data_IF_565263998757
#
_entry.id   IF_565263998757
#
_cell.length_a   1.000
_cell.length_b   1.000
_cell.length_c   1.000
_cell.angle_alpha   90.00
_cell.angle_beta   90.00
_cell.angle_gamma   90.00
#
_symmetry.space_group_name_H-M   'P 1'
#
loop_
_entity.id
_entity.type
_entity.pdbx_description
1 polymer ?
#
# COMPACT_ATOMS: atom_id res chain seq x y z
N UNK A 1 -37.63 -29.27 35.44
CA UNK A 1 -37.03 -29.32 36.45
C UNK A 1 -35.43 -29.76 36.08
N UNK A 2 -34.65 -28.27 36.48
CA UNK A 2 -34.17 -27.91 37.61
C UNK A 2 -32.90 -28.73 38.14
N UNK A 3 -31.53 -28.48 37.85
CA UNK A 3 -30.41 -28.21 38.41
C UNK A 3 -29.64 -26.94 38.18
N UNK A 4 -29.81 -26.49 39.51
CA UNK A 4 -29.24 -24.94 39.83
C UNK A 4 -27.66 -25.36 40.38
N UNK A 5 -26.78 -24.63 40.39
CA UNK A 5 -25.93 -23.86 41.34
C UNK A 5 -25.07 -23.08 40.37
N UNK A 6 -25.10 -21.27 40.25
CA UNK A 6 -24.92 -21.03 41.57
C UNK A 6 -23.06 -20.59 41.78
N UNK A 7 -22.91 -19.10 41.87
CA UNK A 7 -21.48 -18.94 42.19
C UNK A 7 -20.29 -18.51 41.49
N UNK A 8 -19.55 -17.46 41.38
CA UNK A 8 -19.83 -15.73 42.33
C UNK A 8 -18.91 -15.26 41.37
N UNK A 9 -19.67 -13.58 41.93
CA UNK A 9 -18.94 -12.45 41.16
C UNK A 9 -17.14 -12.41 41.88
N UNK A 10 -17.01 -11.23 41.06
CA UNK A 10 -15.63 -10.47 41.19
C UNK A 10 -14.13 -10.69 42.15
N UNK A 11 -13.15 -10.01 41.28
CA UNK A 11 -12.29 -9.20 42.21
C UNK A 11 -11.61 -8.31 41.30
N UNK A 12 -11.37 -7.14 41.59
CA UNK A 12 -10.19 -6.27 40.62
C UNK A 12 -9.10 -6.41 41.58
N UNK A 13 -8.33 -6.70 40.66
CA UNK A 13 -7.04 -6.16 41.10
C UNK A 13 -6.37 -5.42 40.02
N UNK A 14 -6.10 -4.19 40.66
CA UNK A 14 -4.53 -2.59 40.04
C UNK A 14 -3.52 -3.56 40.41
N UNK A 15 -2.63 -3.54 39.12
CA UNK A 15 -1.37 -3.52 39.95
C UNK A 15 0.01 -2.61 39.41
N UNK A 16 0.33 -2.16 39.93
CA UNK A 16 1.74 -1.05 39.98
C UNK A 16 2.21 -1.38 38.97
N UNK A 17 2.60 -0.43 38.02
CA UNK A 17 3.97 -0.15 37.07
C UNK A 17 5.00 0.71 38.26
N UNK A 18 6.10 -0.35 38.95
CA UNK A 18 7.34 0.70 39.90
C UNK A 18 8.04 0.72 38.28
N UNK A 19 8.60 1.31 38.61
CA UNK A 19 10.34 1.74 37.89
C UNK A 19 11.42 1.30 38.65
N UNK A 20 12.30 0.46 38.16
CA UNK A 20 13.70 1.01 38.61
C UNK A 20 14.86 0.98 37.82
N UNK A 21 15.74 2.21 37.62
CA UNK A 21 17.04 2.14 37.23
C UNK A 21 18.11 1.19 38.21
N UNK A 22 18.87 0.48 36.66
CA UNK A 22 19.97 0.66 37.48
C UNK A 22 21.38 0.59 36.03
N UNK A 23 22.10 1.56 36.46
CA UNK A 23 23.51 1.91 35.68
C UNK A 23 24.43 0.86 35.51
N UNK A 24 25.59 1.36 34.04
CA UNK A 24 26.26 0.33 33.79
C UNK A 24 27.82 0.21 34.34
N UNK A 25 28.24 -0.95 34.04
CA UNK A 25 29.87 -1.58 34.35
C UNK A 25 30.69 -0.87 33.54
N UNK A 26 31.47 -0.34 33.28
CA UNK A 26 32.59 -0.14 33.09
C UNK A 26 33.81 -0.84 33.72
N UNK A 27 34.60 -2.00 32.57
CA UNK A 27 36.18 -1.67 33.37
C UNK A 27 37.07 -2.80 32.29
N UNK A 28 38.34 -2.22 32.14
CA UNK A 28 39.18 -2.63 31.60
C UNK A 28 39.98 -4.15 30.62
N UNK A 29 39.92 -3.52 29.66
CA UNK A 29 41.31 -3.23 28.87
C UNK A 29 42.65 -3.89 30.11
N UNK A 30 43.47 -5.29 29.61
CA UNK A 30 45.05 -4.78 29.41
C UNK A 30 45.30 -6.25 28.72
N UNK A 31 46.35 -6.15 28.21
CA UNK A 31 47.84 -6.58 27.48
C UNK A 31 47.84 -7.67 27.02
N UNK A 32 48.22 -7.56 25.71
CA UNK A 32 49.70 -8.05 25.16
C UNK A 32 50.40 -9.14 25.22
N UNK A 33 50.44 -10.34 25.31
CA UNK A 33 52.14 -10.69 25.31
C UNK A 33 52.23 -12.10 24.30
N UNK A 34 53.41 -11.67 23.67
CA UNK A 34 53.81 -12.37 22.11
C UNK A 34 54.83 -13.10 22.96
N UNK A 35 54.95 -14.73 22.24
CA UNK A 35 56.02 -15.67 22.52
C UNK A 35 55.93 -16.80 21.36
N UNK A 36 56.57 -16.24 20.59
CA UNK A 36 57.52 -16.99 19.20
C UNK A 36 58.15 -18.33 20.29
N UNK A 37 58.17 -19.22 19.22
CA UNK A 37 58.88 -20.70 19.57
C UNK A 37 58.87 -21.37 18.45
N UNK A 38 59.39 -22.08 17.77
CA UNK A 38 59.55 -22.96 17.01
C UNK A 38 59.95 -24.44 17.36
N UNK A 39 59.48 -25.92 17.02
CA UNK A 39 59.81 -26.68 16.79
C UNK A 39 58.65 -28.16 15.61
N UNK A 40 59.28 -28.28 14.71
CA UNK A 40 59.04 -29.97 14.12
C UNK A 40 59.01 -31.00 15.23
N UNK A 41 57.75 -31.56 14.66
CA UNK A 41 58.04 -32.65 15.73
C UNK A 41 56.76 -33.72 14.59
N UNK A 42 57.19 -34.37 13.64
CA UNK A 42 56.19 -35.41 13.07
C UNK A 42 55.67 -36.50 14.26
N UNK A 43 54.34 -36.74 13.87
CA UNK A 43 53.58 -38.00 14.30
C UNK A 43 52.11 -37.90 14.21
N UNK A 44 51.38 -38.80 13.58
CA UNK A 44 50.17 -39.66 13.64
C UNK A 44 48.83 -38.65 13.88
N UNK A 45 48.06 -37.90 13.04
CA UNK A 45 47.07 -37.76 12.74
C UNK A 45 45.62 -38.94 12.59
N UNK A 46 45.46 -39.24 13.49
CA UNK A 46 44.02 -39.99 13.65
C UNK A 46 42.85 -39.08 12.67
N UNK A 47 42.69 -39.78 11.46
CA UNK A 47 41.45 -38.74 11.12
C UNK A 47 40.53 -39.68 11.78
N UNK A 48 40.22 -38.87 12.73
CA UNK A 48 38.58 -38.55 12.67
C UNK A 48 37.80 -38.02 12.15
N UNK A 49 37.70 -38.62 11.24
CA UNK A 49 36.43 -38.12 10.22
C UNK A 49 35.47 -37.28 11.03
N UNK A 50 35.26 -35.93 10.86
CA UNK A 50 34.76 -34.93 11.23
C UNK A 50 33.36 -35.05 10.67
N UNK A 51 32.09 -36.09 11.37
CA UNK A 51 31.02 -36.10 10.30
C UNK A 51 30.31 -34.55 10.53
N UNK A 52 30.16 -33.83 9.33
CA UNK A 52 29.67 -32.51 9.31
C UNK A 52 28.11 -33.18 9.27
N UNK A 53 27.55 -32.68 9.50
CA UNK A 53 25.83 -32.49 9.61
C UNK A 53 25.70 -32.64 8.45
N UNK A 54 24.79 -33.43 7.92
CA UNK A 54 23.80 -33.23 6.49
C UNK A 54 23.84 -31.82 6.50
N UNK A 55 24.85 -30.98 5.59
CA UNK A 55 24.16 -29.71 4.66
C UNK A 55 22.47 -29.96 4.48
N UNK A 56 21.70 -29.69 4.75
CA UNK A 56 20.38 -29.95 4.13
C UNK A 56 20.71 -29.03 2.97
N UNK A 57 20.23 -29.85 1.73
CA UNK A 57 20.40 -29.08 0.66
C UNK A 57 19.68 -28.36 0.44
N UNK A 58 19.88 -26.65 0.28
CA UNK A 58 18.88 -25.72 -0.20
C UNK A 58 17.93 -25.99 -1.57
N UNK A 59 18.17 -26.86 -2.60
CA UNK A 59 17.38 -27.34 -3.60
C UNK A 59 16.27 -28.18 -2.98
N UNK A 60 16.49 -29.14 -2.27
CA UNK A 60 16.03 -30.22 -1.85
C UNK A 60 14.80 -29.61 -0.74
N UNK A 61 14.98 -28.07 -0.17
CA UNK A 61 13.76 -27.81 0.92
C UNK A 61 13.26 -26.93 -0.12
N UNK A 62 13.47 -26.28 -1.25
CA UNK A 62 12.64 -25.47 -2.64
C UNK A 62 12.03 -26.67 -2.72
N UNK A 63 12.29 -27.37 -3.00
CA UNK A 63 11.59 -28.59 -3.79
C UNK A 63 10.41 -29.31 -3.07
N UNK A 64 10.32 -29.13 -1.48
CA UNK A 64 9.40 -29.67 -0.62
C UNK A 64 8.22 -28.63 -0.37
N UNK A 65 9.26 -27.55 -0.41
CA UNK A 65 7.81 -26.27 -0.41
C UNK A 65 7.06 -26.39 -1.53
N UNK A 66 7.62 -25.89 -2.14
CA UNK A 66 7.25 -26.26 -4.06
C UNK A 66 5.70 -27.13 -4.16
N UNK A 67 6.70 -28.41 -3.75
CA UNK A 67 5.27 -29.14 -3.77
C UNK A 67 4.17 -29.20 -2.78
N UNK A 68 4.30 -28.90 -1.20
CA UNK A 68 3.56 -28.71 -0.45
C UNK A 68 2.82 -27.44 -0.45
N UNK A 69 2.68 -26.61 -1.84
CA UNK A 69 2.02 -24.79 -1.65
C UNK A 69 1.49 -24.99 -2.76
N UNK A 70 1.82 -26.78 -4.08
CA UNK A 70 1.34 -26.65 -5.10
C UNK A 70 -0.81 -26.61 -5.51
N UNK A 71 -0.87 -26.06 -5.97
CA UNK A 71 -2.62 -26.12 -5.74
C UNK A 71 -3.20 -25.41 -4.69
N UNK A 72 -2.77 -24.59 -3.68
CA UNK A 72 -3.08 -24.22 -2.00
C UNK A 72 -4.18 -22.85 -2.37
N UNK A 73 -4.02 -22.44 -3.33
CA UNK A 73 -4.66 -20.53 -4.05
C UNK A 73 -4.03 -19.80 -3.19
N UNK A 74 -2.66 -20.14 -3.36
CA UNK A 74 -1.41 -19.35 -2.79
C UNK A 74 -1.55 -18.97 -0.76
N UNK A 75 -1.87 -20.75 -0.67
CA UNK A 75 -1.68 -20.84 0.87
C UNK A 75 -3.47 -20.48 1.14
N UNK A 76 -3.89 -20.30 0.90
CA UNK A 76 -5.40 -19.85 1.36
C UNK A 76 -6.01 -21.54 1.83
N UNK A 77 -5.79 -22.92 0.52
CA UNK A 77 -6.72 -23.65 1.05
C UNK A 77 -5.71 -24.67 2.20
N UNK A 78 -4.51 -24.49 2.16
CA UNK A 78 -3.47 -25.53 2.71
C UNK A 78 -4.05 -25.60 4.73
N UNK A 79 -3.83 -26.51 4.98
CA UNK A 79 -4.36 -27.03 6.19
C UNK A 79 -3.23 -26.75 7.26
N UNK A 80 -3.80 -26.28 8.13
CA UNK A 80 -2.73 -26.07 9.52
C UNK A 80 -1.15 -26.89 9.75
N UNK A 81 -1.43 -28.24 9.71
CA UNK A 81 -0.43 -28.94 10.00
C UNK A 81 0.92 -28.93 8.99
N UNK A 82 0.12 -29.20 7.74
CA UNK A 82 1.18 -28.31 6.11
C UNK A 82 1.78 -27.17 6.40
N UNK A 83 0.91 -26.11 6.96
CA UNK A 83 1.26 -24.70 6.84
C UNK A 83 2.61 -24.81 7.93
N UNK A 84 2.50 -25.08 8.97
CA UNK A 84 3.60 -25.22 9.96
C UNK A 84 4.58 -25.94 9.25
N UNK A 85 4.62 -26.91 8.48
CA UNK A 85 5.26 -27.57 8.06
C UNK A 85 6.51 -26.82 7.00
N UNK A 86 5.35 -26.28 6.28
CA UNK A 86 5.89 -24.91 5.19
C UNK A 86 6.50 -24.19 6.08
N UNK A 87 5.95 -23.20 6.81
CA UNK A 87 6.81 -22.42 7.68
C UNK A 87 8.11 -23.02 8.39
N UNK A 88 7.86 -24.06 8.90
CA UNK A 88 9.55 -24.25 9.56
C UNK A 88 10.48 -24.57 7.73
N UNK A 89 10.38 -24.92 7.27
CA UNK A 89 11.15 -25.14 5.93
C UNK A 89 11.30 -23.45 5.32
N UNK A 90 10.90 -23.29 5.75
CA UNK A 90 10.91 -21.35 5.32
C UNK A 90 11.95 -21.12 6.17
N UNK A 91 11.62 -20.96 7.48
CA UNK A 91 12.66 -20.53 8.24
C UNK A 91 13.99 -20.90 8.41
N UNK A 92 14.28 -22.66 7.76
CA UNK A 92 15.35 -23.40 7.55
C UNK A 92 16.19 -22.45 6.49
N UNK A 93 15.35 -22.28 5.32
CA UNK A 93 15.98 -21.26 3.93
C UNK A 93 16.58 -19.85 4.68
N UNK A 94 15.61 -19.46 5.28
CA UNK A 94 16.11 -18.16 5.87
C UNK A 94 17.35 -17.63 6.89
N UNK A 95 18.05 -18.74 7.60
CA UNK A 95 18.82 -19.47 7.85
C UNK A 95 20.52 -19.69 6.84
N UNK A 96 19.87 -20.61 5.30
CA UNK A 96 21.04 -20.41 4.99
C UNK A 96 20.98 -19.15 4.10
N UNK A 97 20.14 -18.56 3.86
CA UNK A 97 19.62 -17.12 2.96
C UNK A 97 20.81 -15.96 3.76
N UNK A 98 20.72 -16.13 4.94
CA UNK A 98 21.31 -15.26 6.00
C UNK A 98 23.08 -15.08 5.59
N UNK A 99 23.48 -16.27 5.24
CA UNK A 99 24.77 -16.42 5.05
C UNK A 99 25.37 -16.07 3.38
N UNK A 100 23.91 -16.33 2.43
CA UNK A 100 23.91 -15.55 0.71
C UNK A 100 24.45 -14.31 0.38
N UNK A 101 25.70 -14.93 -0.35
CA UNK A 101 26.22 -13.49 -0.93
C UNK A 101 26.07 -13.71 -2.61
N UNK A 102 25.91 -12.40 -3.35
CA UNK A 102 26.00 -11.13 -3.02
C UNK A 102 24.44 -11.37 -1.94
N UNK A 103 24.44 -10.02 -1.22
CA UNK A 103 23.16 -9.83 -0.59
C UNK A 103 21.90 -9.48 -1.77
N UNK A 104 20.51 -9.86 -1.02
CA UNK A 104 19.62 -9.55 -2.04
C UNK A 104 19.11 -8.43 -2.77
N UNK A 105 19.89 -7.25 -2.37
CA UNK A 105 19.62 -6.24 -3.05
C UNK A 105 21.08 -5.68 -4.01
N UNK A 106 21.84 -6.40 -4.02
CA UNK A 106 22.59 -6.53 -4.97
C UNK A 106 23.09 -7.78 -5.82
N UNK A 107 21.80 -8.01 -5.11
CA UNK A 107 21.53 -9.98 -6.13
C UNK A 107 20.95 -9.30 -8.00
N UNK A 108 21.68 -9.59 -9.11
CA UNK A 108 20.48 -9.41 -9.96
C UNK A 108 18.97 -10.34 -10.08
N UNK A 109 19.10 -11.26 -9.89
CA UNK A 109 18.03 -12.29 -9.32
C UNK A 109 16.91 -11.76 -8.68
N UNK A 110 16.75 -10.35 -7.91
CA UNK A 110 15.63 -9.78 -7.19
C UNK A 110 14.67 -9.03 -8.27
N UNK A 111 15.50 -8.65 -9.26
CA UNK A 111 14.52 -8.05 -10.46
C UNK A 111 14.24 -9.20 -11.63
N UNK A 112 12.71 -9.01 -11.30
CA UNK A 112 12.14 -9.52 -12.32
C UNK A 112 10.30 -9.75 -11.74
N UNK A 113 9.37 -10.64 -12.76
CA UNK A 113 7.99 -10.81 -12.26
C UNK A 113 7.89 -12.28 -11.56
N UNK A 114 7.54 -12.39 -10.62
CA UNK A 114 7.18 -13.10 -9.62
C UNK A 114 5.89 -13.66 -9.52
N UNK A 115 5.05 -14.91 -9.48
CA UNK A 115 3.58 -15.16 -9.05
C UNK A 115 4.01 -15.50 -7.28
N UNK A 116 2.97 -15.36 -6.98
CA UNK A 116 3.17 -15.29 -5.34
C UNK A 116 2.11 -16.52 -5.12
N UNK A 117 2.98 -17.46 -4.88
CA UNK A 117 2.75 -19.41 -4.37
C UNK A 117 2.68 -19.71 -3.26
N UNK A 118 2.78 -18.51 -2.22
CA UNK A 118 2.23 -19.08 -0.80
C UNK A 118 2.71 -17.58 -0.20
N UNK A 119 1.55 -17.45 1.09
CA UNK A 119 1.34 -16.40 1.65
C UNK A 119 1.11 -17.45 3.17
N UNK A 120 1.93 -16.50 4.47
CA UNK A 120 1.30 -17.10 5.57
C UNK A 120 0.67 -15.63 6.60
N UNK A 121 -0.04 -15.39 7.42
CA UNK A 121 0.17 -14.49 8.50
C UNK A 121 0.74 -14.33 9.21
N UNK A 122 1.10 -13.56 9.61
CA UNK A 122 2.46 -13.56 11.10
C UNK A 122 1.32 -14.24 12.36
N UNK A 123 1.92 -13.96 13.10
CA UNK A 123 0.86 -13.77 14.77
C UNK A 123 0.49 -13.02 15.05
N UNK A 124 0.96 -11.48 14.61
CA UNK A 124 0.19 -9.97 14.52
C UNK A 124 -0.48 -9.70 13.36
N UNK A 125 -0.42 -10.38 12.91
CA UNK A 125 -1.36 -9.78 11.36
C UNK A 125 -3.05 -10.35 10.88
N UNK A 126 -3.52 -9.13 11.11
CA UNK A 126 -5.27 -9.42 11.14
C UNK A 126 -5.57 -9.26 9.24
N UNK A 127 -5.90 -10.45 8.68
CA UNK A 127 -6.24 -10.45 7.08
C UNK A 127 -5.38 -11.19 6.74
N UNK A 128 -5.54 -11.32 4.73
CA UNK A 128 -5.25 -11.95 4.00
C UNK A 128 -3.64 -10.82 3.65
N UNK A 129 -2.56 -11.50 4.14
CA UNK A 129 -1.35 -10.48 3.55
C UNK A 129 -1.10 -10.23 2.33
N UNK A 130 -1.76 -10.93 1.33
CA UNK A 130 -1.79 -10.67 -0.21
C UNK A 130 -3.18 -10.49 -0.78
N UNK A 131 -3.81 -9.04 -1.36
CA UNK A 131 -4.77 -9.39 -1.74
C UNK A 131 -5.42 -8.13 -0.94
N UNK A 132 -5.30 -8.70 0.94
CA UNK A 132 -6.29 -7.49 1.45
C UNK A 132 -7.51 -8.00 1.33
N UNK A 133 -8.57 -6.89 1.42
CA UNK A 133 -10.23 -7.40 1.57
C UNK A 133 -10.57 -8.10 0.23
N UNK A 134 -10.10 -7.89 -0.64
CA UNK A 134 -10.27 -8.77 -2.02
C UNK A 134 -10.31 -10.03 -2.02
N UNK A 135 -9.75 -10.50 -0.91
CA UNK A 135 -9.55 -12.06 -0.80
C UNK A 135 -9.77 -12.29 0.72
N UNK A 136 -10.48 -11.70 1.30
CA UNK A 136 -11.26 -12.00 2.51
C UNK A 136 -12.60 -13.02 2.25
N UNK A 137 -13.51 -13.11 3.47
CA UNK A 137 -14.81 -14.20 2.82
C UNK A 137 -15.69 -13.09 2.01
N UNK A 138 -16.23 -12.20 2.38
CA UNK A 138 -16.70 -11.45 1.49
C UNK A 138 -16.19 -11.08 0.30
N UNK A 139 -15.09 -10.68 0.01
CA UNK A 139 -14.30 -10.69 -1.05
C UNK A 139 -14.14 -11.78 -2.30
N UNK A 140 -13.55 -12.91 -1.39
CA UNK A 140 -13.79 -14.18 -2.46
C UNK A 140 -15.05 -14.50 -2.75
N UNK A 141 -16.33 -14.23 -1.94
CA UNK A 141 -17.54 -14.63 -2.81
C UNK A 141 -17.43 -13.22 -4.27
N UNK A 142 -17.61 -11.99 -3.88
CA UNK A 142 -17.64 -11.25 -5.68
C UNK A 142 -16.12 -11.57 -6.12
N UNK A 143 -15.32 -11.43 -5.68
CA UNK A 143 -13.82 -11.23 -6.44
C UNK A 143 -13.00 -12.90 -6.58
N UNK A 144 -13.58 -13.56 -7.33
CA UNK A 144 -12.60 -15.00 -7.48
C UNK A 144 -11.52 -14.63 -8.22
N UNK A 145 -10.32 -14.85 -7.22
CA UNK A 145 -8.99 -14.77 -7.53
C UNK A 145 -8.83 -15.47 -8.78
N UNK A 146 -7.89 -14.68 -9.48
CA UNK A 146 -7.39 -15.73 -10.76
C UNK A 146 -5.56 -15.89 -10.70
N UNK A 147 -5.48 -14.63 -10.33
CA UNK A 147 -3.62 -14.88 -10.36
C UNK A 147 -2.91 -13.95 -9.41
N UNK A 148 -1.94 -14.19 -8.63
CA UNK A 148 -1.38 -12.79 -7.81
C UNK A 148 0.34 -12.82 -8.15
N UNK A 149 0.31 -11.92 -8.74
CA UNK A 149 1.93 -11.31 -9.14
C UNK A 149 2.37 -11.02 -8.11
N UNK A 150 3.68 -10.33 -7.65
CA UNK A 150 4.55 -9.06 -7.34
C UNK A 150 5.76 -9.10 -8.51
N UNK A 151 6.30 -7.92 -8.86
CA UNK A 151 7.52 -7.39 -9.72
C UNK A 151 8.16 -7.01 -8.81
N UNK A 152 9.59 -6.80 -9.20
CA UNK A 152 10.45 -5.70 -8.76
C UNK A 152 11.46 -5.60 -10.14
N UNK A 153 11.20 -4.25 -10.63
CA UNK A 153 11.36 -3.57 -12.07
C UNK A 153 12.50 -2.23 -11.70
N UNK A 154 13.63 -2.87 -12.30
CA UNK A 154 14.50 -1.53 -12.93
C UNK A 154 13.72 -0.33 -12.94
N UNK A 155 14.17 0.74 -12.43
CA UNK A 155 15.33 0.72 -11.87
C UNK A 155 14.98 0.89 -10.30
N UNK A 156 13.94 1.11 -9.54
CA UNK A 156 13.29 1.15 -8.39
C UNK A 156 12.03 0.84 -8.21
N UNK A 157 11.34 0.20 -9.11
CA UNK A 157 9.42 0.08 -9.18
C UNK A 157 8.98 -1.18 -8.45
N UNK A 158 8.57 -1.35 -7.71
CA UNK A 158 7.40 -2.28 -7.23
C UNK A 158 6.09 -2.51 -7.48
N UNK A 159 5.36 -3.69 -8.30
CA UNK A 159 4.15 -3.87 -8.81
C UNK A 159 4.04 -5.14 -8.19
N UNK A 160 2.33 -4.65 -7.67
CA UNK A 160 1.39 -6.02 -7.16
C UNK A 160 0.17 -5.92 -7.82
N UNK A 161 -0.08 -6.89 -8.32
CA UNK A 161 -1.41 -7.55 -9.23
C UNK A 161 -1.79 -8.06 -8.17
N UNK A 162 -3.59 -8.14 -8.67
CA UNK A 162 -4.55 -9.19 -8.13
C UNK A 162 -5.22 -9.16 -9.24
N UNK A 163 -5.54 -9.96 -9.58
CA UNK A 163 -6.44 -10.58 -10.81
C UNK A 163 -7.60 -11.40 -10.31
N UNK A 164 -8.57 -11.12 -10.81
CA UNK A 164 -10.02 -11.57 -9.96
C UNK A 164 -10.87 -11.62 -11.32
N UNK A 165 -12.11 -12.26 -10.94
CA UNK A 165 -13.31 -12.35 -11.89
C UNK A 165 -14.58 -12.17 -10.98
N UNK A 166 -14.95 -11.15 -11.64
CA UNK A 166 -16.21 -10.55 -10.45
C UNK A 166 -17.45 -11.45 -10.69
N UNK A 167 -18.18 -11.35 -9.88
CA UNK A 167 -18.79 -12.52 -10.22
C UNK A 167 -18.47 -13.88 -10.59
N UNK A 168 -17.37 -14.27 -10.48
CA UNK A 168 -16.85 -15.22 -11.33
C UNK A 168 -16.66 -15.96 -13.22
N UNK A 169 -17.25 -14.27 -13.42
CA UNK A 169 -17.53 -14.34 -14.98
C UNK A 169 -16.36 -13.13 -15.70
N UNK A 170 -16.37 -11.69 -15.14
CA UNK A 170 -16.03 -10.66 -14.97
C UNK A 170 -14.35 -10.31 -14.87
N UNK A 171 -13.54 -10.58 -15.95
CA UNK A 171 -12.45 -10.35 -15.43
C UNK A 171 -12.19 -9.37 -15.27
N UNK A 172 -10.73 -9.04 -14.12
CA UNK A 172 -10.50 -7.64 -13.79
C UNK A 172 -9.38 -7.80 -13.05
N UNK A 173 -8.37 -6.80 -12.46
CA UNK A 173 -7.71 -6.46 -11.60
C UNK A 173 -7.63 -5.48 -10.66
N UNK A 174 -6.84 -5.56 -9.83
CA UNK A 174 -6.19 -4.57 -8.47
C UNK A 174 -4.72 -4.71 -8.92
N UNK A 175 -4.23 -3.03 -9.13
CA UNK A 175 -2.34 -2.51 -9.33
C UNK A 175 -2.52 -2.05 -8.37
N UNK A 176 -0.98 -1.97 -7.67
CA UNK A 176 -0.78 -1.35 -7.42
C UNK A 176 1.33 -1.11 -7.55
N UNK A 177 1.53 0.03 -7.90
CA UNK A 177 2.64 0.33 -7.92
C UNK A 177 3.32 1.09 -7.16
N UNK A 178 4.48 0.96 -6.53
CA UNK A 178 5.10 1.82 -5.44
C UNK A 178 6.59 1.90 -5.99
N UNK A 179 7.47 2.95 -5.35
CA UNK A 179 8.67 2.81 -5.64
C UNK A 179 9.50 1.95 -4.25
N UNK A 180 10.68 1.63 -4.79
CA UNK A 180 11.67 0.81 -4.05
C UNK A 180 12.58 1.73 -3.35
N UNK A 181 12.97 1.43 -2.14
CA UNK A 181 13.19 1.94 -1.36
C UNK A 181 14.15 1.28 -0.51
N UNK A 182 15.55 1.34 -0.35
CA UNK A 182 16.37 0.08 0.59
C UNK A 182 16.41 0.82 2.14
N UNK A 183 15.74 0.06 2.94
CA UNK A 183 16.08 0.32 4.32
C UNK A 183 16.75 -0.96 5.01
N UNK A 184 17.74 -0.10 6.26
CA UNK A 184 18.54 -0.33 6.87
C UNK A 184 19.89 -0.99 5.59
N UNK A 185 20.58 -1.18 7.00
CA UNK A 185 22.26 -1.47 6.61
C UNK A 185 22.72 -3.01 5.84
N UNK A 186 21.74 -4.03 6.29
CA UNK A 186 21.82 -5.33 5.86
C UNK A 186 21.68 -5.90 4.09
N UNK A 187 21.57 -4.89 3.20
CA UNK A 187 20.93 -5.15 2.08
C UNK A 187 20.36 -5.71 1.56
N UNK A 188 19.50 -6.46 2.41
CA UNK A 188 17.79 -7.23 2.45
C UNK A 188 16.79 -6.49 2.49
N UNK A 189 16.06 -5.57 3.34
CA UNK A 189 14.78 -5.02 2.91
C UNK A 189 15.02 -4.04 2.78
N UNK A 190 13.47 -3.85 1.80
CA UNK A 190 13.00 -2.90 1.14
C UNK A 190 11.63 -2.38 1.87
N UNK A 191 11.56 -1.17 1.83
CA UNK A 191 10.47 -0.38 1.66
C UNK A 191 9.90 -0.04 0.55
N UNK A 192 8.40 -0.59 0.23
CA UNK A 192 7.73 0.32 -1.12
C UNK A 192 7.26 1.08 -0.38
N UNK A 193 6.94 2.43 -1.36
CA UNK A 193 5.70 3.12 -0.82
C UNK A 193 5.17 2.81 -2.63
N UNK A 194 4.01 2.56 -1.73
CA UNK A 194 2.97 2.14 -2.71
C UNK A 194 1.61 3.42 -3.29
N UNK A 195 1.38 3.87 -4.34
CA UNK A 195 0.44 4.81 -5.07
C UNK A 195 -0.79 4.16 -4.72
N UNK A 196 -1.90 5.18 -4.55
CA UNK A 196 -3.23 4.42 -4.60
C UNK A 196 -3.60 3.45 -5.86
N UNK A 197 -3.82 2.16 -5.11
CA UNK A 197 -4.24 1.18 -6.43
C UNK A 197 -5.38 1.57 -7.29
N UNK A 198 -4.84 1.29 -8.42
CA UNK A 198 -5.90 0.86 -9.82
C UNK A 198 -6.56 0.04 -9.25
N UNK A 199 -8.15 -0.21 -9.90
CA UNK A 199 -9.10 -1.36 -9.71
C UNK A 199 -9.47 -1.52 -10.98
N UNK A 200 -9.21 -2.46 -11.86
CA UNK A 200 -9.68 -2.33 -13.55
C UNK A 200 -10.76 -3.60 -13.46
N UNK A 201 -11.77 -3.07 -14.57
CA UNK A 201 -12.78 -4.07 -14.42
C UNK A 201 -12.85 -4.27 -16.23
N UNK A 202 -12.82 -5.26 -16.57
CA UNK A 202 -12.56 -6.00 -18.44
C UNK A 202 -11.51 -4.90 -18.41
N UNK A 203 -11.59 -4.65 -19.98
CA UNK A 203 -9.85 -4.05 -20.70
C UNK A 203 -9.97 -2.16 -20.49
N UNK A 204 -11.21 -2.01 -19.76
CA UNK A 204 -11.14 -0.36 -20.56
C UNK A 204 -11.57 0.49 -19.08
N UNK A 205 -12.17 -0.23 -17.69
CA UNK A 205 -12.46 0.48 -16.38
C UNK A 205 -11.89 0.49 -15.81
N UNK A 206 -11.32 1.60 -15.94
CA UNK A 206 -10.07 2.44 -14.71
C UNK A 206 -10.44 3.22 -13.60
N UNK A 207 -9.87 2.69 -12.67
CA UNK A 207 -10.73 3.08 -11.31
C UNK A 207 -9.27 3.30 -9.90
N UNK A 208 -8.51 4.46 -9.55
CA UNK A 208 -7.60 4.54 -8.88
C UNK A 208 -9.08 4.93 -7.42
N UNK A 209 -8.42 4.16 -6.41
CA UNK A 209 -8.62 3.46 -5.30
C UNK A 209 -8.12 3.60 -3.97
N UNK A 210 -8.62 4.06 -2.84
CA UNK A 210 -8.06 3.97 -1.45
C UNK A 210 -7.16 5.02 -1.22
N UNK A 211 -5.81 4.21 -0.30
CA UNK A 211 -4.85 5.86 -0.32
C UNK A 211 -3.80 5.20 -0.43
N UNK A 212 -2.54 6.02 -0.57
CA UNK A 212 -1.25 5.40 -0.73
C UNK A 212 -1.20 4.72 0.80
N UNK A 213 0.04 3.71 0.24
CA UNK A 213 0.38 2.85 1.29
C UNK A 213 1.63 2.26 1.28
N UNK A 214 2.53 1.80 2.64
CA UNK A 214 3.72 1.28 2.50
C UNK A 214 3.87 0.44 3.06
N UNK A 215 5.06 -0.98 2.70
CA UNK A 215 5.14 -1.96 2.97
C UNK A 215 6.48 -2.56 3.52
N UNK A 216 7.10 -2.75 3.97
CA UNK A 216 8.15 -3.29 4.61
C UNK A 216 8.58 -5.16 4.32
N UNK A 217 9.68 -5.05 3.40
CA UNK A 217 9.69 -6.21 3.32
C UNK A 217 11.04 -6.89 3.37
N UNK A 218 11.03 -7.70 3.81
CA UNK A 218 12.43 -8.58 3.89
C UNK A 218 12.95 -9.25 3.04
N UNK A 219 13.69 -9.71 2.02
CA UNK A 219 14.23 -11.17 1.11
C UNK A 219 15.11 -11.59 1.81
N UNK A 220 14.44 -13.15 2.51
CA UNK A 220 15.10 -13.50 3.11
C UNK A 220 16.32 -14.79 2.58
N UNK A 221 15.53 -15.40 1.42
CA UNK A 221 16.51 -15.92 0.27
C UNK A 221 16.18 -16.09 -0.95
N UNK A 222 17.31 -15.96 -1.99
CA UNK A 222 16.74 -15.85 -3.08
C UNK A 222 17.84 -17.02 -3.75
N UNK A 223 17.32 -17.44 -4.93
CA UNK A 223 17.46 -18.33 -6.23
C UNK A 223 17.32 -17.76 -7.39
N UNK A 224 17.51 -19.03 -8.34
CA UNK A 224 17.10 -18.61 -9.88
C UNK A 224 15.02 -19.12 -10.04
N UNK A 225 14.66 -20.00 -9.05
CA UNK A 225 13.46 -20.11 -8.93
C UNK A 225 12.26 -19.64 -7.68
N UNK A 226 12.99 -19.46 -6.84
CA UNK A 226 11.82 -18.32 -5.57
C UNK A 226 13.11 -17.62 -4.95
N UNK A 227 12.01 -16.74 -4.60
CA UNK A 227 12.49 -15.56 -3.55
C UNK A 227 11.63 -15.60 -2.35
N UNK A 228 11.97 -15.70 -1.16
CA UNK A 228 11.16 -15.72 -0.03
C UNK A 228 11.83 -14.31 0.43
N UNK A 229 10.21 -13.98 1.15
CA UNK A 229 9.75 -12.63 1.32
C UNK A 229 9.28 -12.79 3.20
N UNK A 230 9.70 -12.08 3.70
CA UNK A 230 9.27 -11.58 5.13
C UNK A 230 8.68 -10.46 5.55
N UNK A 231 7.44 -10.25 6.08
CA UNK A 231 7.01 -8.82 5.93
C UNK A 231 7.60 -8.33 7.35
N UNK A 232 6.97 -7.19 7.70
CA UNK A 232 7.45 -6.53 9.42
C UNK A 232 6.53 -6.92 10.45
N UNK A 233 5.56 -7.75 9.47
CA UNK A 233 4.40 -8.66 10.82
C UNK A 233 4.53 -10.09 11.07
N UNK A 234 5.68 -10.41 10.33
CA UNK A 234 6.20 -11.42 10.23
C UNK A 234 5.22 -12.60 9.14
N UNK A 235 4.26 -12.02 8.36
CA UNK A 235 3.89 -12.70 7.26
C UNK A 235 5.32 -12.98 6.22
N UNK A 236 4.91 -14.70 5.99
CA UNK A 236 6.04 -15.06 4.91
C UNK A 236 5.04 -15.63 4.03
N UNK A 237 5.99 -15.27 2.53
CA UNK A 237 5.80 -15.01 1.35
C UNK A 237 6.69 -16.24 0.24
N UNK A 238 6.28 -16.75 0.03
CA UNK A 238 7.73 -17.46 -1.15
C UNK A 238 6.68 -16.76 -2.94
N UNK A 239 7.64 -16.49 -3.38
CA UNK A 239 7.41 -16.11 -4.80
C UNK A 239 8.43 -16.65 -5.64
N UNK A 240 7.68 -17.27 -6.92
CA UNK A 240 8.22 -18.20 -7.94
C UNK A 240 8.17 -17.45 -8.97
N UNK A 241 9.66 -17.57 -9.71
CA UNK A 241 9.77 -16.42 -11.07
C UNK A 241 9.19 -16.79 -12.27
N UNK A 242 8.68 -16.01 -12.87
CA UNK A 242 8.18 -16.09 -14.43
C UNK A 242 6.89 -16.93 -14.69
N UNK A 243 6.42 -17.33 -15.35
CA UNK A 243 5.59 -18.20 -15.28
C UNK A 243 4.56 -17.02 -15.76
N UNK A 244 3.20 -17.71 -15.27
CA UNK A 244 2.21 -16.93 -15.19
C UNK A 244 2.67 -15.32 -15.38
N UNK A 245 3.43 -14.65 -14.04
CA UNK A 245 3.98 -13.41 -13.68
C UNK A 245 4.76 -12.71 -15.35
N UNK A 246 5.25 -13.28 -15.79
CA UNK A 246 5.37 -12.65 -17.64
C UNK A 246 4.56 -12.10 -18.39
N UNK A 247 3.00 -13.27 -18.36
CA UNK A 247 2.17 -12.80 -19.08
C UNK A 247 1.41 -11.90 -18.50
N UNK A 248 1.41 -11.43 -17.47
CA UNK A 248 0.62 -10.20 -17.13
C UNK A 248 0.72 -8.92 -16.77
N UNK A 249 1.62 -8.48 -17.76
CA UNK A 249 1.97 -7.13 -17.99
C UNK A 249 2.39 -5.82 -16.99
N UNK A 250 3.40 -6.75 -16.02
CA UNK A 250 3.45 -5.93 -14.66
C UNK A 250 4.37 -4.68 -14.82
N UNK A 251 4.81 -4.38 -16.11
CA UNK A 251 5.40 -3.11 -16.39
C UNK A 251 4.00 -1.86 -16.29
N UNK A 252 3.19 -2.75 -17.09
CA UNK A 252 1.96 -1.45 -17.10
C UNK A 252 0.87 -1.42 -15.76
N UNK A 253 1.39 -2.17 -14.94
CA UNK A 253 0.02 -2.06 -13.26
C UNK A 253 0.18 -0.72 -12.62
N UNK A 254 -0.71 -0.29 -12.67
CA UNK A 254 -0.59 1.19 -11.52
C UNK A 254 -0.45 2.24 -12.56
N UNK A 255 -0.20 2.34 -13.78
CA UNK A 255 0.05 3.19 -14.70
C UNK A 255 -1.47 4.25 -15.24
N UNK A 256 -2.44 3.09 -14.94
CA UNK A 256 -3.90 3.43 -15.46
C UNK A 256 -4.15 5.09 -14.52
N UNK A 257 -4.74 5.72 -15.32
CA UNK A 257 -5.45 6.67 -14.59
C UNK A 257 -7.11 6.88 -14.86
N UNK A 258 -7.86 6.98 -13.46
CA UNK A 258 -9.44 7.31 -13.59
C UNK A 258 -9.57 7.88 -14.97
N UNK A 259 -10.54 7.38 -15.56
CA UNK A 259 -11.26 7.93 -16.98
C UNK A 259 -12.63 8.77 -16.36
N UNK A 260 -12.76 9.76 -17.19
CA UNK A 260 -14.26 10.60 -16.72
C UNK A 260 -15.52 9.46 -17.13
N UNK A 261 -15.18 8.28 -18.09
CA UNK A 261 -16.06 7.85 -18.59
C UNK A 261 -16.67 6.51 -17.38
N UNK A 262 -15.23 6.27 -16.56
CA UNK A 262 -15.37 5.43 -15.73
C UNK A 262 -15.88 5.54 -14.52
N UNK A 263 -15.35 7.45 -14.08
CA UNK A 263 -16.09 7.43 -12.87
C UNK A 263 -17.66 7.68 -12.87
N UNK A 264 -18.14 8.36 -14.32
CA UNK A 264 -19.17 7.95 -14.36
C UNK A 264 -20.29 7.02 -14.62
N UNK A 265 -19.37 6.41 -14.55
CA UNK A 265 -20.45 4.18 -14.60
C UNK A 265 -20.17 3.86 -13.68
N UNK A 266 -18.95 4.07 -13.04
CA UNK A 266 -19.50 3.26 -11.38
C UNK A 266 -20.24 4.50 -10.97
N UNK A 267 -20.07 5.72 -10.65
CA UNK A 267 -21.12 6.66 -10.17
C UNK A 267 -22.40 5.98 -10.23
N UNK A 268 -22.74 6.16 -12.12
CA UNK A 268 -24.15 6.02 -11.85
C UNK A 268 -24.85 4.34 -11.08
N UNK A 269 -23.47 3.42 -11.35
CA UNK A 269 -23.46 2.12 -10.60
C UNK A 269 -24.07 2.01 -9.41
N UNK A 270 -23.44 2.52 -8.14
CA UNK A 270 -24.29 3.50 -7.36
C UNK A 270 -25.28 4.00 -6.75
N UNK A 271 -25.47 4.69 -8.10
CA UNK A 271 -26.77 5.75 -7.96
C UNK A 271 -27.84 4.02 -8.53
N UNK A 272 -27.43 3.38 -8.94
CA UNK A 272 -28.70 2.35 -9.72
C UNK A 272 -28.90 1.64 -8.27
N UNK A 273 -27.91 0.98 -7.71
CA UNK A 273 -28.07 0.10 -6.37
C UNK A 273 -28.78 1.35 -5.71
N UNK A 274 -28.53 2.36 -5.05
CA UNK A 274 -29.38 3.56 -4.01
C UNK A 274 -30.70 3.47 -4.29
N UNK A 275 -31.20 4.08 -5.93
CA UNK A 275 -32.49 4.15 -5.81
C UNK A 275 -32.89 2.66 -6.34
N UNK A 276 -32.52 1.71 -6.66
CA UNK A 276 -33.38 0.40 -7.33
C UNK A 276 -34.19 0.07 -5.76
N UNK A 277 -33.13 -0.10 -4.83
CA UNK A 277 -33.33 -0.02 -3.60
C UNK A 277 -34.65 0.96 -2.70
N UNK A 278 -34.59 2.05 -3.13
CA UNK A 278 -35.61 3.19 -2.86
C UNK A 278 -36.92 2.58 -3.56
N UNK A 279 -36.75 2.37 -4.85
CA UNK A 279 -37.69 1.83 -5.30
C UNK A 279 -38.74 0.69 -4.87
N UNK A 280 -37.52 -0.27 -4.62
CA UNK A 280 -38.41 -1.63 -3.56
C UNK A 280 -38.64 -1.49 -2.72
N UNK A 281 -38.30 -0.28 -1.50
CA UNK A 281 -38.69 0.25 -0.36
C UNK A 281 -39.73 0.57 -0.46
N UNK A 282 -40.08 1.42 -1.60
CA UNK A 282 -41.56 1.92 -1.48
C UNK A 282 -42.50 1.25 -1.69
N UNK A 283 -42.34 -0.33 -2.34
CA UNK A 283 -43.54 -1.04 -2.98
C UNK A 283 -44.25 -1.32 -1.88
N UNK A 284 -44.31 -1.60 -0.35
CA UNK A 284 -44.93 -1.95 0.81
C UNK A 284 -44.76 -3.43 1.45
N UNK A 285 -44.52 -4.32 0.27
CA UNK A 285 -44.19 -5.57 0.60
C UNK A 285 -42.87 -6.13 1.20
N UNK A 286 -43.28 -6.79 2.36
CA UNK A 286 -42.15 -7.21 3.62
C UNK A 286 -40.60 -7.75 2.24
N UNK A 287 -41.40 -8.75 1.27
CA UNK A 287 -40.09 -9.60 0.86
C UNK A 287 -39.51 -8.44 0.10
N UNK A 288 -39.94 -7.53 -0.66
CA UNK A 288 -39.34 -6.20 -1.25
C UNK A 288 -38.41 -5.09 -0.38
N UNK A 289 -38.96 -5.27 0.43
CA UNK A 289 -37.88 -4.12 1.45
C UNK A 289 -36.66 -4.80 1.92
N UNK A 290 -36.89 -6.21 2.26
CA UNK A 290 -35.81 -7.07 2.49
C UNK A 290 -34.43 -6.97 1.40
N UNK A 291 -35.12 -7.38 0.06
CA UNK A 291 -34.46 -7.26 -1.08
C UNK A 291 -33.53 -6.17 -1.12
N UNK A 292 -34.20 -4.53 -0.89
CA UNK A 292 -33.88 -2.86 -1.19
C UNK A 292 -32.95 -3.33 0.28
N UNK A 293 -33.04 -3.53 1.33
CA UNK A 293 -31.78 -3.69 2.42
C UNK A 293 -30.85 -4.65 2.00
N UNK A 294 -30.91 -5.91 1.53
CA UNK A 294 -29.65 -6.46 0.73
C UNK A 294 -29.05 -5.74 0.06
N UNK A 295 -29.85 -5.30 -1.49
CA UNK A 295 -29.36 -4.48 -2.32
C UNK A 295 -27.98 -3.30 -1.90
N UNK A 296 -28.94 -2.39 -0.72
CA UNK A 296 -27.77 -1.10 0.03
C UNK A 296 -26.77 -1.86 0.61
N UNK A 297 -26.69 -2.77 1.37
CA UNK A 297 -25.74 -3.56 2.30
C UNK A 297 -24.58 -4.01 0.96
N UNK A 298 -25.12 -4.25 -0.10
CA UNK A 298 -24.28 -4.98 -1.05
C UNK A 298 -23.49 -3.30 -2.21
N UNK A 299 -24.28 -2.79 -1.77
CA UNK A 299 -23.68 -1.41 -2.83
C UNK A 299 -22.78 -0.63 -1.29
N UNK A 300 -22.86 -0.51 -0.02
CA UNK A 300 -22.23 -0.21 0.74
C UNK A 300 -20.83 -1.26 1.12
N UNK A 301 -20.80 -2.38 0.76
CA UNK A 301 -19.91 -3.32 1.27
C UNK A 301 -19.33 -3.25 -0.27
N UNK A 302 -19.08 -3.12 -1.21
CA UNK A 302 -18.46 -2.50 -2.29
C UNK A 302 -18.32 -1.31 -2.50
N UNK A 303 -19.03 -0.44 -1.98
CA UNK A 303 -18.68 0.75 -1.76
C UNK A 303 -17.26 1.04 -0.70
N UNK A 304 -17.11 0.38 -0.13
CA UNK A 304 -16.35 0.54 1.37
C UNK A 304 -14.83 -0.45 0.91
N UNK A 305 -14.94 -1.41 0.23
CA UNK A 305 -13.74 -1.83 -0.46
C UNK A 305 -13.09 -0.86 -1.53
N UNK A 306 -14.00 -0.39 -2.50
CA UNK A 306 -13.81 0.75 -3.36
C UNK A 306 -12.84 1.72 -2.60
N UNK A 307 -13.90 2.36 -1.46
CA UNK A 307 -13.20 3.54 -1.16
C UNK A 307 -11.57 3.45 0.58
N UNK A 308 -11.53 2.05 0.55
CA UNK A 308 -10.35 1.62 1.51
C UNK A 308 -9.29 0.95 0.35
N UNK A 309 -9.16 0.83 -0.90
CA UNK A 309 -8.35 0.09 -1.46
C UNK A 309 -8.32 -1.42 -1.52
N UNK A 310 -8.52 -2.28 -0.26
CA UNK A 310 -8.68 -3.37 0.17
C UNK A 310 -7.32 -3.56 0.86
N UNK A 311 -6.20 -2.80 1.33
CA UNK A 311 -4.72 -2.49 2.16
C UNK A 311 -5.58 -2.63 3.29
N UNK A 312 -5.07 -3.38 4.47
CA UNK A 312 -5.02 -3.43 5.41
C UNK A 312 -4.29 -2.88 6.26
N UNK A 313 -4.24 -1.14 6.42
CA UNK A 313 -3.13 -0.27 7.30
C UNK A 313 -3.27 0.02 8.72
N UNK A 314 -2.20 -0.27 9.62
CA UNK A 314 -2.06 -0.04 10.71
C UNK A 314 -2.23 1.66 10.95
N UNK A 315 -2.35 2.12 11.58
CA UNK A 315 -2.15 3.72 12.16
C UNK A 315 -0.72 4.30 12.02
N UNK A 316 -0.18 3.32 12.26
CA UNK A 316 1.45 3.80 12.10
C UNK A 316 2.34 3.53 11.13
N UNK A 317 1.46 2.49 10.16
CA UNK A 317 1.82 2.42 8.38
C UNK A 317 1.34 3.64 8.20
N UNK A 318 0.02 3.90 8.02
CA UNK A 318 -0.31 5.20 7.37
C UNK A 318 0.27 6.47 7.79
N UNK A 319 0.85 6.38 8.90
CA UNK A 319 1.61 7.86 9.16
C UNK A 319 3.19 7.57 8.66
N UNK A 320 3.79 6.48 8.13
CA UNK A 320 4.94 6.46 7.70
C UNK A 320 5.02 6.88 6.47
N UNK A 321 3.84 6.02 6.00
CA UNK A 321 3.42 6.19 4.19
C UNK A 321 3.15 8.28 3.65
N UNK A 322 2.16 8.55 4.95
CA UNK A 322 2.07 9.75 4.42
C UNK A 322 3.60 10.89 5.10
N UNK A 323 4.57 10.28 5.57
CA UNK A 323 5.89 10.98 6.49
C UNK A 323 6.51 10.55 4.26
N UNK A 324 6.50 9.65 3.90
CA UNK A 324 7.67 8.79 2.92
C UNK A 324 6.92 9.75 1.74
N UNK A 325 5.52 9.97 1.54
CA UNK A 325 5.07 10.13 0.42
C UNK A 325 5.39 11.72 0.48
N UNK A 326 5.07 12.83 1.46
CA UNK A 326 5.19 13.67 1.93
C UNK A 326 7.87 14.01 1.65
N UNK A 327 7.62 13.63 2.03
CA UNK A 327 9.70 13.59 1.78
C UNK A 327 9.64 13.24 0.15
N UNK A 328 9.67 12.44 -0.44
CA UNK A 328 9.74 12.57 -2.20
C UNK A 328 9.25 12.63 -2.91
N UNK A 329 7.62 13.86 -2.36
CA UNK A 329 6.90 15.06 -2.68
C UNK A 329 8.23 16.10 -2.83
N UNK A 330 8.76 16.33 -1.61
CA UNK A 330 10.02 17.18 -1.31
C UNK A 330 11.40 16.85 -2.39
N UNK A 331 11.55 15.95 -2.36
CA UNK A 331 12.54 15.98 -3.38
C UNK A 331 12.03 15.79 -5.00
N UNK A 332 11.40 15.10 -5.03
CA UNK A 332 11.30 15.60 -6.74
C UNK A 332 10.87 16.94 -7.33
N UNK A 333 10.28 18.17 -6.26
CA UNK A 333 9.90 19.41 -6.50
C UNK A 333 11.77 20.19 -6.42
N UNK A 334 12.29 19.65 -5.48
CA UNK A 334 14.07 20.43 -5.18
C UNK A 334 14.79 19.90 -6.62
N UNK A 335 14.43 18.58 -7.15
CA UNK A 335 14.89 17.92 -8.91
C UNK A 335 14.44 19.19 -9.66
N UNK A 336 13.00 19.21 -9.86
CA UNK A 336 12.32 20.13 -11.07
C UNK A 336 12.78 21.19 -11.12
N UNK A 337 13.03 21.80 -9.53
CA UNK A 337 13.57 22.99 -9.38
C UNK A 337 14.93 23.35 -9.84
N UNK A 338 16.16 22.20 -9.50
CA UNK A 338 17.11 22.53 -9.90
C UNK A 338 17.26 21.97 -11.48
N UNK A 339 16.59 21.50 -12.29
CA UNK A 339 16.22 21.02 -13.66
C UNK A 339 15.77 22.43 -14.13
N UNK A 340 14.83 23.40 -13.69
CA UNK A 340 14.38 24.15 -14.09
C UNK A 340 15.67 25.47 -13.90
N UNK A 341 16.36 25.26 -12.95
CA UNK A 341 17.59 26.45 -12.78
C UNK A 341 18.65 26.18 -13.70
N UNK A 342 19.18 24.88 -14.09
CA UNK A 342 19.99 24.43 -14.76
C UNK A 342 19.43 24.73 -16.55
N UNK A 343 18.10 24.56 -16.82
CA UNK A 343 17.92 24.72 -18.19
C UNK A 343 17.54 26.07 -18.60
N UNK A 344 17.72 27.30 -17.31
CA UNK A 344 17.75 28.80 -17.73
C UNK A 344 19.46 28.82 -17.88
N UNK A 345 20.35 28.21 -17.62
CA UNK A 345 21.91 28.71 -17.98
C UNK A 345 22.05 28.57 -19.41
N UNK A 346 21.51 27.90 -20.45
CA UNK A 346 21.83 27.55 -21.42
C UNK A 346 20.70 27.47 -22.75
N UNK A 347 19.53 28.91 -22.63
CA UNK A 347 19.26 29.29 -24.01
C UNK A 347 18.43 30.53 -24.00
N UNK A 348 19.45 30.88 -24.85
CA UNK A 348 18.66 32.86 -25.35
C UNK A 348 19.14 32.34 -26.56
N UNK A 349 17.45 32.01 -27.20
CA UNK A 349 17.05 32.23 -28.27
C UNK A 349 16.28 31.70 -28.71
N UNK A 350 15.03 32.26 -28.63
CA UNK A 350 13.72 31.36 -29.42
C UNK A 350 12.29 31.51 -29.29
N UNK A 351 11.92 33.34 -29.89
CA UNK A 351 10.66 33.35 -29.70
C UNK A 351 9.76 32.58 -30.47
N UNK A 352 8.53 32.14 -29.00
CA UNK A 352 7.69 31.09 -30.08
C UNK A 352 6.34 31.28 -28.71
N UNK A 353 5.74 31.63 -29.44
CA UNK A 353 4.08 31.82 -28.51
C UNK A 353 3.17 30.32 -29.46
N UNK A 354 2.89 29.40 -27.86
CA UNK A 354 2.16 28.40 -28.16
C UNK A 354 0.75 28.22 -27.00
N UNK A 355 -0.04 28.98 -27.17
CA UNK A 355 -1.16 28.55 -26.64
C UNK A 355 -1.77 27.44 -26.27
N UNK A 356 -1.78 26.48 -24.69
CA UNK A 356 -2.45 25.59 -24.23
C UNK A 356 -3.78 25.42 -23.74
N UNK A 357 -4.68 24.46 -24.13
CA UNK A 357 -6.12 24.71 -23.62
C UNK A 357 -6.42 24.25 -22.22
N UNK A 358 -7.21 24.80 -21.89
CA UNK A 358 -7.83 24.93 -20.72
C UNK A 358 -8.43 24.15 -20.22
N UNK A 359 -8.66 23.03 -19.22
CA UNK A 359 -9.40 21.99 -19.22
C UNK A 359 -10.53 22.47 -18.30
N UNK A 360 -11.65 21.71 -18.83
CA UNK A 360 -13.06 22.26 -17.89
C UNK A 360 -13.46 22.04 -16.39
N UNK A 361 -13.32 23.46 -15.50
CA UNK A 361 -13.89 23.18 -14.50
C UNK A 361 -15.31 22.77 -14.09
N UNK A 362 -16.18 22.68 -15.06
CA UNK A 362 -17.08 21.73 -14.71
C UNK A 362 -17.44 20.46 -13.99
N UNK A 363 -16.38 19.55 -14.78
CA UNK A 363 -16.74 18.05 -14.66
C UNK A 363 -16.36 18.13 -12.85
N UNK A 364 -15.27 18.73 -12.30
CA UNK A 364 -15.12 18.48 -10.63
C UNK A 364 -16.16 19.13 -9.77
N UNK A 365 -16.93 19.60 -10.44
CA UNK A 365 -18.39 20.42 -9.72
C UNK A 365 -19.68 19.36 -9.91
N UNK A 366 -19.30 18.52 -10.40
CA UNK A 366 -20.62 17.56 -11.28
C UNK A 366 -20.33 16.65 -10.06
N UNK A 367 -19.08 15.87 -10.43
CA UNK A 367 -18.49 14.66 -9.33
C UNK A 367 -18.77 15.27 -7.42
N UNK A 368 -18.14 16.59 -7.22
CA UNK A 368 -18.78 17.21 -5.57
C UNK A 368 -19.93 16.95 -5.23
N UNK A 369 -20.92 17.55 -6.40
CA UNK A 369 -22.43 17.46 -6.18
C UNK A 369 -23.08 16.35 -5.68
N UNK A 370 -22.87 14.92 -6.78
CA UNK A 370 -22.93 13.69 -6.36
C UNK A 370 -22.71 13.16 -5.19
N UNK A 371 -21.21 13.43 -4.82
CA UNK A 371 -21.07 13.09 -3.51
C UNK A 371 -21.44 13.63 -2.11
N UNK A 372 -21.78 14.80 -2.39
CA UNK A 372 -22.81 16.16 -1.68
C UNK A 372 -24.48 15.64 -1.43
N UNK A 373 -24.97 14.95 -2.37
CA UNK A 373 -25.98 14.63 -2.50
C UNK A 373 -26.13 12.89 -2.13
N UNK A 374 -25.25 12.49 -1.94
CA UNK A 374 -25.01 11.07 -1.23
C UNK A 374 -24.96 11.52 -0.05
N UNK A 375 -24.19 12.06 0.68
CA UNK A 375 -23.90 12.25 1.77
C UNK A 375 -25.22 13.05 2.42
N UNK A 376 -26.02 14.20 2.05
CA UNK A 376 -26.76 14.81 2.14
C UNK A 376 -28.25 13.58 2.58
N UNK A 377 -28.33 12.67 1.32
CA UNK A 377 -29.48 11.65 1.84
C UNK A 377 -29.09 10.59 2.98
N UNK A 378 -27.86 10.28 3.22
CA UNK A 378 -27.67 9.55 4.47
C UNK A 378 -27.96 10.38 5.63
N UNK A 379 -27.64 11.72 5.15
CA UNK A 379 -27.56 12.50 6.90
C UNK A 379 -29.52 12.79 6.94
N UNK A 380 -30.15 12.68 6.16
CA UNK A 380 -31.52 12.61 5.90
C UNK A 380 -31.90 11.71 6.50
N UNK A 381 -31.62 10.32 6.28
CA UNK A 381 -32.15 9.29 6.69
C UNK A 381 -32.15 8.58 8.27
N UNK A 382 -30.79 9.51 8.48
CA UNK A 382 -30.11 9.70 10.47
C UNK A 382 -31.33 10.16 11.24
N UNK A 383 -31.14 11.25 10.42
CA UNK A 383 -32.53 12.59 11.20
C UNK A 383 -33.72 11.42 11.32
N UNK A 384 -34.87 11.13 10.28
CA UNK A 384 -35.86 10.80 10.36
C UNK A 384 -36.18 9.02 10.83
N UNK A 385 -34.53 8.55 11.12
CA UNK A 385 -34.78 7.45 11.96
C UNK A 385 -34.72 6.78 12.96
N UNK A 386 -34.52 7.94 13.82
CA UNK A 386 -34.43 8.24 15.29
C UNK A 386 -33.24 7.29 15.83
N UNK A 387 -32.79 7.58 15.14
CA UNK A 387 -30.97 6.96 15.57
C UNK A 387 -30.17 8.04 16.39
N UNK A 388 -30.79 7.85 17.65
CA UNK A 388 -29.52 9.00 18.62
C UNK A 388 -28.62 9.12 18.56
N UNK A 389 -27.95 9.79 17.75
CA UNK A 389 -26.70 10.24 17.89
C UNK A 389 -26.26 10.72 19.40
N UNK A 390 -25.09 10.19 19.79
CA UNK A 390 -24.67 10.43 20.98
C UNK A 390 -24.03 12.06 21.13
N UNK A 391 -24.59 12.43 22.26
CA UNK A 391 -24.17 13.87 22.31
C UNK A 391 -22.74 14.37 22.17
N UNK A 392 -21.88 13.57 22.47
CA UNK A 392 -20.19 13.68 21.87
C UNK A 392 -20.11 13.92 20.25
N UNK A 393 -20.60 12.98 19.52
CA UNK A 393 -21.16 12.94 17.93
C UNK A 393 -21.59 14.56 17.49
N UNK A 394 -22.37 15.19 18.09
CA UNK A 394 -23.43 16.25 17.79
C UNK A 394 -21.91 17.49 18.04
N UNK A 395 -21.14 17.56 19.00
CA UNK A 395 -20.13 18.47 19.95
C UNK A 395 -19.02 18.26 18.33
N UNK A 396 -18.88 17.11 18.05
CA UNK A 396 -17.78 16.86 17.37
C UNK A 396 -17.99 17.25 15.74
N UNK A 397 -19.45 17.69 15.46
CA UNK A 397 -20.05 18.13 14.24
C UNK A 397 -20.04 19.65 14.35
N UNK A 398 -20.17 19.93 15.70
CA UNK A 398 -20.38 21.56 15.68
C UNK A 398 -19.05 21.98 15.85
N UNK A 399 -17.61 21.35 15.91
CA UNK A 399 -16.38 21.68 16.44
C UNK A 399 -16.01 21.68 15.05
N UNK A 400 -16.25 20.42 13.99
CA UNK A 400 -15.49 20.45 13.01
C UNK A 400 -16.40 21.62 11.79
N UNK A 401 -17.57 22.02 11.81
CA UNK A 401 -18.30 23.04 11.40
C UNK A 401 -18.05 24.79 11.76
N UNK A 402 -17.71 24.41 13.10
CA UNK A 402 -16.44 25.96 13.56
C UNK A 402 -15.68 26.36 12.82
N UNK A 403 -14.68 24.81 12.75
CA UNK A 403 -13.33 25.46 12.26
C UNK A 403 -13.57 25.53 10.80
N UNK A 404 -14.25 24.77 9.84
CA UNK A 404 -14.66 25.44 8.34
C UNK A 404 -14.83 26.41 8.28
N UNK A 405 -15.95 27.10 9.46
CA UNK A 405 -15.79 28.19 9.20
C UNK A 405 -14.80 29.35 9.11
N UNK A 406 -14.18 28.45 9.83
CA UNK A 406 -12.80 29.73 10.40
C UNK A 406 -11.77 29.46 9.28
N UNK A 407 -11.79 28.45 8.27
CA UNK A 407 -10.81 28.37 7.33
C UNK A 407 -11.07 29.45 6.08
N UNK A 408 -12.55 29.08 5.91
CA UNK A 408 -12.91 29.93 4.79
C UNK A 408 -12.74 31.38 5.02
N UNK A 409 -13.40 32.15 6.18
CA UNK A 409 -12.71 33.21 6.61
C UNK A 409 -11.40 33.78 6.31
N UNK A 410 -10.68 32.83 6.86
CA UNK A 410 -9.05 32.71 6.53
C UNK A 410 -8.79 33.52 5.32
N UNK A 411 -9.43 32.30 4.27
CA UNK A 411 -8.77 32.55 2.84
C UNK A 411 -9.64 33.95 2.37
N UNK A 412 -10.93 33.66 3.06
CA UNK A 412 -11.44 35.18 2.25
C UNK A 412 -10.62 36.31 2.72
N UNK A 413 -9.96 36.36 3.53
CA UNK A 413 -8.80 37.50 4.11
C UNK A 413 -7.65 37.85 3.25
N UNK A 414 -7.24 36.04 2.79
CA UNK A 414 -5.90 36.01 2.39
C UNK A 414 -6.50 36.56 0.83
N UNK A 415 -7.18 36.11 0.19
CA UNK A 415 -8.07 36.83 -1.25
C UNK A 415 -8.15 39.00 -1.13
N UNK A 416 -8.69 39.30 -0.10
CA UNK A 416 -8.42 40.42 0.06
C UNK A 416 -7.15 41.03 0.17
N UNK A 417 -6.31 40.23 0.94
CA UNK A 417 -4.96 40.90 0.97
C UNK A 417 -4.29 41.19 0.09
N UNK A 418 -4.41 39.84 -0.93
CA UNK A 418 -4.12 40.05 -2.12
C UNK A 418 -4.13 40.92 -3.10
N UNK A 419 -5.90 41.12 -3.59
CA UNK A 419 -5.98 41.96 -4.52
C UNK A 419 -5.35 43.28 -4.25
N UNK A 420 -4.58 44.15 -2.98
CA UNK A 420 -4.43 45.37 -2.93
C UNK A 420 -2.48 45.42 -3.13
N UNK A 421 -1.56 44.95 -3.58
CA UNK A 421 -0.76 44.46 -4.20
C UNK A 421 -0.19 45.29 -5.82
N UNK A 422 -0.83 45.08 -6.60
CA UNK A 422 -0.58 45.48 -8.03
C UNK A 422 -1.44 46.64 -8.74
N UNK A 423 -0.78 47.92 -8.83
CA UNK A 423 -0.70 48.88 -9.50
C UNK A 423 0.25 49.86 -9.28
N UNK A 424 1.34 49.59 -9.30
CA UNK A 424 2.23 50.72 -10.10
C UNK A 424 3.69 50.80 -10.81
N UNK A 425 3.48 51.34 -11.76
CA UNK A 425 5.39 50.75 -12.70
C UNK A 425 4.72 51.50 -13.79
N UNK A 426 4.84 53.16 -13.79
CA UNK A 426 4.75 54.28 -14.81
C UNK A 426 6.00 53.79 -15.95
N UNK A 427 5.98 53.78 -17.28
CA UNK A 427 6.65 54.10 -18.33
C UNK A 427 6.72 55.36 -19.01
N UNK A 428 7.97 56.58 -18.20
CA UNK A 428 7.86 57.63 -19.02
C UNK A 428 8.60 57.41 -19.87
N UNK A 429 8.72 57.88 -21.31
CA UNK A 429 9.59 57.44 -22.67
C UNK A 429 10.01 58.77 -22.95
N UNK A 430 11.10 59.41 -22.90
CA UNK A 430 11.52 60.81 -23.36
C UNK A 430 11.60 61.20 -24.62
N UNK A 431 11.07 61.94 -25.06
CA UNK A 431 11.89 62.07 -26.66
C UNK A 431 12.99 63.06 -26.97
N UNK A 432 13.91 62.90 -27.87
CA UNK A 432 14.91 63.46 -28.41
C UNK A 432 15.06 63.23 -30.17
N UNK A 433 15.05 64.49 -30.51
CA UNK A 433 14.83 64.44 -31.92
C UNK A 433 16.12 64.45 -32.92
N UNK A 434 16.19 63.82 -34.16
CA UNK A 434 17.44 63.82 -35.38
C UNK A 434 16.69 64.08 -36.35
N UNK A 435 16.93 65.25 -37.48
CA UNK A 435 16.84 65.09 -38.97
C UNK A 435 18.35 65.67 -38.94
N UNK A 436 18.53 66.08 -40.82
CA UNK A 436 17.84 64.88 -41.83
C UNK A 436 19.41 64.94 -42.29
N UNK A 437 19.07 64.20 -43.78
CA UNK A 437 20.06 63.60 -44.79
C UNK A 437 21.36 64.69 -45.01
N UNK A 438 22.28 64.25 -46.00
CA UNK A 438 22.41 64.31 -47.20
C UNK A 438 23.66 63.62 -47.45
N UNK A 439 24.20 63.37 -49.01
CA UNK A 439 25.20 62.91 -49.41
C UNK A 439 26.41 61.54 -48.80
#
# INVERSE_FOLDING_TARGET
MLHVTQNATALRSRSTRQALHRTPVHLRRADQLRCRTTNNGVTAESSKAAVTPPRTDATAIVDRILESIRDTDSGAAISPEKRAEVDELLEQLEQIGAAQQPRPLDNPLLWGNYNVAYTSSGKGQYGEPAGGRFRGRVGKALFRTAGLFQSVLQPDIATNKVEFKLFGFIPGFVGLRGKVLPEGDEGDTVQVLFEPPVLTIGEGLHLRIGRTSSVVLSTTYLDERVRLGKGSRGSLFVFTRGGAADAAGMDRVGLQTTSLTSAALFSAFFVSLFLGGAALWVSGMVALKAAALCLWLLGAAIGGVVRQGGLLMDRDDERMAEALAAELKRTRKREAEREAAGAGAGSSNGNGSGSGPAAPAVALKAAALCLWLLGAAIGGVVRQGGLLMDRDDERMAEALAAELKRTRKREAEREAAGAGAGSSNGNGSGSGPAAPAVA
#
